data_IF_128630452965
#
_entry.id   IF_128630452965
#
_cell.length_a   1.000
_cell.length_b   1.000
_cell.length_c   1.000
_cell.angle_alpha   90.00
_cell.angle_beta   90.00
_cell.angle_gamma   90.00
#
_symmetry.space_group_name_H-M   'P 1'
#
loop_
_entity.id
_entity.type
_entity.pdbx_description
1 polymer ?
#
# COMPACT_ATOMS: atom_id res chain seq x y z
N UNK A 1 26.92 27.51 4.90
CA UNK A 1 25.67 27.90 5.08
C UNK A 1 24.84 26.87 3.62
N UNK A 2 23.69 25.70 4.02
CA UNK A 2 23.04 24.55 3.52
C UNK A 2 21.76 25.52 3.00
N UNK A 3 21.69 25.51 1.95
CA UNK A 3 20.38 25.75 1.21
C UNK A 3 19.72 24.58 1.54
N UNK A 4 18.90 24.63 2.44
CA UNK A 4 17.78 23.88 2.42
C UNK A 4 17.05 23.72 1.05
N UNK A 5 16.90 22.90 0.25
CA UNK A 5 16.11 22.61 -0.86
C UNK A 5 14.18 23.06 -0.36
N UNK A 6 13.48 24.18 -0.57
CA UNK A 6 12.52 23.64 -0.30
C UNK A 6 11.86 22.74 -1.47
N UNK A 7 11.60 21.61 -1.09
CA UNK A 7 10.50 20.54 -1.70
C UNK A 7 9.09 21.69 -1.69
N UNK A 8 8.75 21.59 -2.75
CA UNK A 8 7.51 22.40 -3.38
C UNK A 8 6.58 20.80 -2.77
N UNK A 9 5.39 21.05 -2.22
CA UNK A 9 4.62 20.31 -1.79
C UNK A 9 3.99 19.61 -3.10
N UNK A 10 4.66 18.39 -3.72
CA UNK A 10 4.02 17.31 -4.04
C UNK A 10 2.84 16.42 -3.50
N UNK A 11 1.99 16.26 -4.23
CA UNK A 11 1.26 15.72 -4.00
C UNK A 11 1.55 13.63 -3.44
N UNK A 12 2.53 13.39 -2.85
CA UNK A 12 3.61 12.24 -2.39
C UNK A 12 3.39 12.65 -1.07
N UNK A 13 3.50 13.45 -0.46
CA UNK A 13 3.98 13.95 1.16
C UNK A 13 2.42 13.42 1.82
N UNK A 14 1.50 13.58 1.86
CA UNK A 14 0.29 13.57 2.58
C UNK A 14 0.38 12.26 3.51
N UNK A 15 0.69 11.07 2.90
CA UNK A 15 0.69 10.34 3.87
C UNK A 15 2.17 9.43 5.41
N UNK A 16 2.97 10.28 4.63
CA UNK A 16 4.15 10.46 5.74
C UNK A 16 4.10 11.48 6.86
N UNK A 17 2.97 12.09 6.97
CA UNK A 17 2.62 12.49 8.17
C UNK A 17 1.59 11.26 9.10
N UNK A 18 1.09 10.60 8.31
CA UNK A 18 0.40 9.40 8.77
C UNK A 18 1.23 8.06 9.31
N UNK A 19 2.22 8.11 8.81
CA UNK A 19 3.22 7.07 9.55
C UNK A 19 4.07 7.50 10.28
N UNK A 20 4.05 9.20 11.09
CA UNK A 20 4.57 9.69 12.62
C UNK A 20 3.53 8.71 13.86
N UNK A 21 2.21 8.32 13.08
CA UNK A 21 1.37 7.82 14.23
C UNK A 21 1.95 6.27 14.33
N UNK A 22 2.60 5.71 13.57
CA UNK A 22 3.31 4.69 14.13
C UNK A 22 4.61 4.54 15.03
N UNK A 23 4.03 4.54 16.37
CA UNK A 23 5.61 4.38 17.19
C UNK A 23 6.65 3.21 17.24
N UNK A 24 8.01 3.22 17.24
CA UNK A 24 8.66 2.28 17.49
C UNK A 24 9.21 1.96 15.70
N UNK A 25 8.43 2.57 15.10
CA UNK A 25 8.63 2.02 13.44
C UNK A 25 9.85 1.64 12.58
N UNK A 26 11.21 2.29 13.53
CA UNK A 26 12.45 2.40 13.27
C UNK A 26 13.00 0.34 13.68
N UNK A 27 11.94 -0.30 14.31
CA UNK A 27 12.26 -1.64 14.96
C UNK A 27 11.38 -2.60 14.06
N UNK A 28 10.24 -2.14 13.48
CA UNK A 28 9.57 -2.73 12.08
C UNK A 28 9.92 -3.14 11.29
N UNK A 29 9.15 -4.44 10.34
CA UNK A 29 9.33 -4.78 9.43
C UNK A 29 8.01 -4.07 8.59
N UNK A 30 8.11 -2.93 7.13
CA UNK A 30 7.43 -2.92 6.67
C UNK A 30 6.93 -4.01 5.38
N UNK A 31 6.00 -4.38 4.74
CA UNK A 31 5.53 -4.96 3.28
C UNK A 31 5.11 -3.91 2.70
N UNK A 32 5.06 -2.91 1.75
CA UNK A 32 4.63 -2.17 0.70
C UNK A 32 4.04 -2.91 -0.21
N UNK A 33 3.30 -2.76 -0.85
CA UNK A 33 2.12 -2.89 -2.09
C UNK A 33 2.24 -1.65 -3.08
N UNK A 34 3.38 -1.83 -3.90
CA UNK A 34 3.43 -0.89 -5.15
C UNK A 34 4.68 0.04 -4.60
N UNK A 35 5.54 0.16 -5.66
CA UNK A 35 7.42 0.47 -5.61
C UNK A 35 7.32 1.69 -6.75
N UNK A 36 7.70 2.77 -5.68
CA UNK A 36 7.95 3.93 -5.82
C UNK A 36 8.58 5.46 -5.27
N UNK A 37 8.82 6.46 -5.38
CA UNK A 37 9.35 7.53 -4.60
C UNK A 37 9.09 7.09 -3.28
N UNK A 38 8.17 6.72 -3.03
CA UNK A 38 7.66 6.80 -1.35
C UNK A 38 8.45 5.93 -0.70
N UNK A 39 8.90 4.57 -1.82
CA UNK A 39 9.47 3.52 -0.51
C UNK A 39 10.70 4.34 -0.06
N UNK A 40 11.79 5.10 -0.76
CA UNK A 40 13.17 6.14 0.10
C UNK A 40 12.61 6.58 1.32
N UNK A 41 11.35 6.81 1.24
CA UNK A 41 11.25 7.13 3.21
C UNK A 41 10.85 6.11 4.05
N UNK A 42 10.16 4.81 3.49
CA UNK A 42 10.24 3.95 4.13
C UNK A 42 11.61 3.23 4.73
N UNK A 43 12.63 3.34 3.67
CA UNK A 43 13.81 3.09 4.10
C UNK A 43 14.80 3.59 5.06
N UNK A 44 14.40 4.94 5.11
CA UNK A 44 14.86 5.60 6.08
C UNK A 44 14.59 5.40 7.52
N UNK A 45 12.82 4.76 7.64
CA UNK A 45 12.47 4.96 8.42
C UNK A 45 11.95 3.65 9.33
N UNK A 46 12.23 2.72 8.53
CA UNK A 46 11.75 1.38 8.66
C UNK A 46 13.25 0.52 9.04
N UNK A 47 13.06 -0.20 10.00
CA UNK A 47 14.05 -1.55 9.97
C UNK A 47 14.60 -2.23 8.70
N UNK A 48 13.06 -2.63 8.08
CA UNK A 48 13.57 -3.34 6.87
C UNK A 48 11.86 -3.15 5.76
N UNK A 49 12.40 -3.02 4.62
CA UNK A 49 11.44 -2.23 3.67
C UNK A 49 10.89 -4.07 2.91
N UNK A 50 10.22 -4.48 2.70
CA UNK A 50 10.07 -5.45 1.43
C UNK A 50 8.82 -4.79 0.63
N UNK A 51 9.01 -4.51 -0.28
CA UNK A 51 7.98 -3.70 -1.69
C UNK A 51 8.07 -5.07 -2.75
N UNK A 52 6.32 -5.40 -2.37
CA UNK A 52 5.36 -6.08 -3.62
C UNK A 52 4.99 -5.56 -5.02
N UNK A 53 5.49 -5.82 -6.14
CA UNK A 53 5.04 -4.94 -7.29
C UNK A 53 4.47 -5.77 -8.16
N UNK A 54 3.34 -5.27 -8.49
CA UNK A 54 2.54 -5.90 -9.16
C UNK A 54 2.45 -4.80 -10.62
N UNK A 55 3.65 -5.03 -11.49
CA UNK A 55 3.74 -3.47 -12.00
C UNK A 55 3.22 -3.37 -13.31
N UNK A 56 2.52 -1.99 -13.70
CA UNK A 56 2.32 -1.80 -15.23
C UNK A 56 3.48 -1.27 -15.71
N UNK A 57 4.50 -1.04 -14.88
CA UNK A 57 5.53 0.17 -15.73
C UNK A 57 6.84 -0.94 -14.48
N UNK A 58 7.79 -0.96 -15.76
CA UNK A 58 9.24 -1.76 -15.07
C UNK A 58 10.25 -0.22 -14.32
N UNK A 59 9.93 0.21 -12.99
CA UNK A 59 11.05 0.80 -12.63
C UNK A 59 12.33 0.42 -12.33
N UNK A 60 13.50 0.87 -12.90
CA UNK A 60 14.54 -0.14 -12.50
C UNK A 60 15.04 0.37 -11.00
N UNK A 61 15.59 -1.03 -10.68
CA UNK A 61 15.44 -0.75 -9.09
C UNK A 61 17.06 -1.51 -8.88
N UNK A 62 17.36 -0.30 -7.69
CA UNK A 62 18.94 -0.53 -7.60
C UNK A 62 19.15 -1.15 -5.90
N UNK A 63 19.48 -2.26 -5.62
CA UNK A 63 19.43 -3.21 -4.62
C UNK A 63 20.24 -1.63 -3.34
N UNK A 64 19.63 -1.49 -2.85
CA UNK A 64 19.72 -1.15 -1.17
C UNK A 64 19.37 -1.88 -0.15
N UNK A 65 20.63 -1.80 1.29
CA UNK A 65 20.44 -2.39 2.43
C UNK A 65 19.20 -2.34 3.08
N UNK A 66 18.73 -3.10 3.62
CA UNK A 66 17.62 -4.10 4.12
C UNK A 66 16.50 -3.49 3.59
N UNK A 67 16.42 -3.44 2.18
CA UNK A 67 15.61 -3.78 1.01
C UNK A 67 15.16 -5.16 0.27
N UNK A 68 14.25 -5.33 0.22
CA UNK A 68 14.15 -6.56 -0.36
C UNK A 68 12.78 -5.86 -1.71
N UNK A 69 12.89 -6.60 -2.82
CA UNK A 69 12.19 -6.02 -4.00
C UNK A 69 11.63 -7.43 -4.52
N UNK A 70 10.50 -7.35 -4.73
CA UNK A 70 9.87 -8.48 -5.33
C UNK A 70 8.62 -7.84 -6.34
N UNK A 71 9.41 -8.79 -7.94
CA UNK A 71 8.17 -8.01 -9.02
C UNK A 71 7.41 -9.33 -9.06
N UNK A 72 5.86 -9.51 -8.85
CA UNK A 72 4.62 -10.04 -9.35
C UNK A 72 4.47 -9.55 -10.72
N UNK A 73 3.99 -10.95 -11.56
CA UNK A 73 3.71 -10.50 -13.16
C UNK A 73 1.95 -10.75 -13.26
N UNK A 74 0.97 -9.31 -13.70
CA UNK A 74 0.10 -9.21 -14.13
C UNK A 74 -0.45 -10.57 -14.90
N UNK A 75 -1.36 -11.20 -15.05
CA UNK A 75 -1.73 -11.50 -16.11
C UNK A 75 -1.82 -10.38 -18.06
N UNK A 76 -1.64 -11.16 -18.63
CA UNK A 76 -2.12 -10.10 -19.45
C UNK A 76 -3.51 -9.20 -19.74
N UNK A 77 -4.84 -9.80 -19.18
CA UNK A 77 -5.67 -9.17 -19.20
C UNK A 77 -6.09 -7.94 -18.26
N UNK A 78 -5.20 -7.80 -17.14
CA UNK A 78 -5.01 -7.38 -15.93
C UNK A 78 -5.28 -5.79 -15.85
N UNK A 79 -4.16 -5.14 -16.78
CA UNK A 79 -4.39 -3.70 -17.05
C UNK A 79 -6.13 -3.42 -17.94
N UNK A 80 -6.18 -4.51 -19.03
CA UNK A 80 -7.36 -4.58 -19.83
C UNK A 80 -8.41 -3.86 -18.79
N UNK A 81 -8.35 -5.10 -18.49
CA UNK A 81 -9.46 -5.67 -17.02
C UNK A 81 -9.59 -3.82 -16.02
N UNK A 82 -8.73 -3.46 -15.09
CA UNK A 82 -8.87 -2.71 -14.74
C UNK A 82 -8.95 -1.39 -15.41
N UNK A 83 -8.50 -1.32 -16.67
CA UNK A 83 -8.98 0.37 -17.30
C UNK A 83 -10.51 0.20 -17.55
N UNK A 84 -11.37 -0.77 -17.38
CA UNK A 84 -12.77 -0.92 -17.85
C UNK A 84 -13.13 -0.59 -16.27
N UNK A 85 -13.02 -1.28 -15.43
CA UNK A 85 -13.55 -0.67 -14.02
C UNK A 85 -13.05 0.38 -13.38
N UNK A 86 -12.73 1.23 -13.55
CA UNK A 86 -12.14 2.52 -13.17
C UNK A 86 -13.95 3.51 -13.74
N UNK A 87 -14.95 2.84 -14.65
CA UNK A 87 -16.13 3.34 -14.74
C UNK A 87 -17.58 2.72 -14.37
N UNK A 88 -16.81 1.82 -13.05
CA UNK A 88 -17.99 0.93 -13.00
C UNK A 88 -17.71 1.08 -10.75
N UNK A 89 -17.94 2.42 -10.64
CA UNK A 89 -17.91 2.23 -8.58
C UNK A 89 -18.93 1.51 -8.29
N UNK A 90 -17.71 0.71 -6.91
CA UNK A 90 -18.62 -0.15 -5.66
C UNK A 90 -18.63 -1.36 -5.84
N UNK A 91 -18.30 -2.25 -6.87
CA UNK A 91 -18.78 -3.76 -7.63
C UNK A 91 -17.68 -4.30 -7.13
N UNK A 92 -18.06 -5.69 -6.22
CA UNK A 92 -16.93 -6.57 -5.86
C UNK A 92 -16.43 -6.92 -7.48
N UNK A 93 -14.94 -7.23 -7.32
CA UNK A 93 -14.37 -7.75 -8.75
C UNK A 93 -13.67 -8.85 -8.39
N UNK A 94 -14.36 -9.82 -8.85
CA UNK A 94 -14.01 -10.94 -8.77
C UNK A 94 -13.16 -11.62 -10.07
N UNK A 95 -12.94 -10.66 -10.91
CA UNK A 95 -12.07 -11.01 -11.97
C UNK A 95 -10.13 -10.84 -11.61
N UNK A 96 -10.44 -10.62 -10.39
CA UNK A 96 -9.04 -10.05 -9.62
C UNK A 96 -8.60 -11.01 -8.63
N UNK A 97 -9.85 -12.29 -8.73
CA UNK A 97 -8.89 -12.96 -7.56
C UNK A 97 -7.91 -13.67 -7.61
N UNK A 98 -7.17 -13.90 -8.60
CA UNK A 98 -6.12 -14.59 -8.85
C UNK A 98 -4.92 -13.42 -8.39
N UNK A 99 -5.25 -12.10 -9.36
CA UNK A 99 -4.16 -11.60 -8.67
C UNK A 99 -3.77 -11.12 -7.14
N UNK A 100 -5.33 -10.79 -6.50
CA UNK A 100 -5.58 -10.63 -5.21
C UNK A 100 -4.63 -12.14 -3.89
N UNK A 101 -5.09 -13.58 -4.46
CA UNK A 101 -4.87 -14.60 -4.34
C UNK A 101 -2.60 -14.88 -4.49
N UNK A 102 -2.70 -13.77 -5.09
CA UNK A 102 -0.69 -13.83 -6.05
C UNK A 102 -0.30 -12.35 -4.74
N UNK A 103 -0.82 -11.42 -4.48
CA UNK A 103 -0.64 -10.63 -3.42
C UNK A 103 -0.64 -11.48 -2.23
N UNK A 104 -1.94 -12.06 -1.65
CA UNK A 104 -1.90 -12.75 -0.73
C UNK A 104 -0.31 -13.63 -0.39
N UNK A 105 -0.49 -14.04 -1.44
CA UNK A 105 0.71 -15.47 -0.93
C UNK A 105 1.63 -14.93 -0.95
N UNK A 106 2.44 -13.96 -1.60
CA UNK A 106 3.54 -13.58 -1.08
C UNK A 106 3.60 -12.60 -0.21
N UNK A 107 2.45 -11.85 0.61
CA UNK A 107 2.73 -11.04 1.63
C UNK A 107 2.97 -12.53 2.83
N UNK A 108 2.22 -13.55 2.93
CA UNK A 108 2.45 -14.74 4.04
C UNK A 108 3.83 -15.26 3.74
N UNK A 109 4.47 -14.87 3.00
CA UNK A 109 5.63 -15.31 3.40
C UNK A 109 6.78 -14.43 4.42
N UNK A 110 5.91 -13.41 3.99
CA UNK A 110 6.84 -12.45 4.93
C UNK A 110 6.18 -12.12 6.73
N UNK A 111 6.67 -12.16 7.11
CA UNK A 111 6.91 -11.62 8.82
C UNK A 111 6.65 -10.41 9.07
N UNK A 112 5.53 -9.13 8.06
CA UNK A 112 5.48 -7.75 8.86
C UNK A 112 4.93 -7.22 9.92
N UNK A 113 5.47 -6.59 10.46
CA UNK A 113 4.50 -5.43 11.50
C UNK A 113 3.79 -4.51 10.89
N UNK A 114 3.97 -4.30 9.69
CA UNK A 114 3.33 -3.39 8.84
C UNK A 114 3.23 -3.63 7.66
N UNK A 115 1.63 -3.15 6.90
CA UNK A 115 1.50 -3.43 5.71
C UNK A 115 0.57 -1.79 4.84
N UNK A 116 1.68 -1.53 3.99
CA UNK A 116 1.12 -0.56 3.12
C UNK A 116 0.81 -0.65 2.03
N UNK A 117 -0.91 -0.37 1.54
CA UNK A 117 -1.22 -0.34 0.54
C UNK A 117 -1.37 0.71 -0.73
N UNK A 118 -0.40 0.87 -1.52
CA UNK A 118 -0.23 2.13 -2.17
C UNK A 118 0.21 1.43 -3.82
N UNK A 119 -0.61 0.69 -4.36
CA UNK A 119 0.10 -0.31 -5.85
C UNK A 119 -0.80 0.18 -6.71
N UNK A 120 -0.40 0.67 -8.26
CA UNK A 120 -1.71 1.25 -9.03
C UNK A 120 -2.48 0.33 -10.04
N UNK A 121 -3.44 -0.72 -9.39
CA UNK A 121 -4.38 -1.01 -9.47
C UNK A 121 -5.58 -0.88 -9.20
N UNK A 122 -6.52 -1.00 -9.60
CA UNK A 122 -8.03 -0.41 -8.27
C UNK A 122 -9.04 -1.56 -7.84
N UNK A 123 -8.19 -2.56 -7.30
CA UNK A 123 -8.94 -3.75 -6.50
C UNK A 123 -7.92 -3.65 -5.01
N UNK A 124 -7.60 -2.48 -4.50
CA UNK A 124 -7.19 -2.15 -3.66
C UNK A 124 -7.88 -2.32 -2.34
N UNK A 125 -8.95 -2.48 -2.18
CA UNK A 125 -10.19 -2.81 -1.18
C UNK A 125 -10.31 -4.15 -1.02
N UNK A 126 -10.52 -4.78 -1.87
CA UNK A 126 -10.37 -6.33 -1.72
C UNK A 126 -9.04 -6.40 -1.01
N UNK A 127 -8.04 -6.30 -1.90
CA UNK A 127 -6.33 -6.64 -0.80
C UNK A 127 -6.57 -6.28 0.64
N UNK A 128 -7.47 -4.92 0.97
CA UNK A 128 -6.97 -4.41 2.14
C UNK A 128 -8.17 -5.07 2.87
N UNK A 129 -9.13 -5.69 2.53
CA UNK A 129 -10.15 -6.38 3.00
C UNK A 129 -9.40 -7.88 3.61
N UNK A 130 -8.69 -8.57 2.67
CA UNK A 130 -7.91 -9.67 3.01
C UNK A 130 -6.85 -9.61 3.67
N UNK A 131 -6.27 -9.16 3.76
CA UNK A 131 -5.48 -8.26 4.97
C UNK A 131 -5.99 -8.22 6.60
N UNK A 132 -7.04 -7.62 6.05
CA UNK A 132 -7.92 -7.56 7.80
C UNK A 132 -8.44 -8.49 8.07
N UNK A 133 -8.83 -9.67 7.04
CA UNK A 133 -9.36 -11.05 7.52
C UNK A 133 -8.17 -11.85 7.86
N UNK A 134 -7.34 -11.67 7.35
CA UNK A 134 -5.52 -12.52 7.92
C UNK A 134 -5.24 -12.08 9.18
N UNK A 135 -5.40 -11.48 9.65
CA UNK A 135 -5.79 -10.62 10.81
C UNK A 135 -4.35 -10.91 11.42
N UNK A 136 -2.97 -10.52 10.90
CA UNK A 136 -1.86 -11.27 11.13
C UNK A 136 -0.79 -9.40 11.39
N UNK A 137 -0.91 -8.59 10.97
CA UNK A 137 -0.39 -7.08 10.96
C UNK A 137 -0.31 -6.82 12.04
N UNK A 138 0.01 -5.59 12.88
CA UNK A 138 -0.29 -4.84 14.17
C UNK A 138 -0.52 -3.69 13.28
N UNK A 139 -0.10 -2.72 11.87
CA UNK A 139 -0.77 -1.88 11.56
C UNK A 139 -1.43 -2.38 10.10
N UNK A 140 -2.25 -1.82 9.47
CA UNK A 140 -2.43 -1.60 7.98
C UNK A 140 -2.93 -0.30 7.21
N UNK A 141 -1.89 0.04 6.09
CA UNK A 141 -2.09 1.56 5.99
C UNK A 141 -2.62 1.29 4.83
N UNK A 142 -3.40 2.40 3.90
CA UNK A 142 -3.93 2.41 2.63
C UNK A 142 -4.46 3.80 2.70
N UNK A 143 -3.62 4.11 1.13
CA UNK A 143 -3.63 5.53 0.86
C UNK A 143 -4.85 5.84 -0.67
N UNK A 144 -4.79 6.82 -0.75
CA UNK A 144 -5.98 7.36 -2.25
C UNK A 144 -7.53 6.76 -1.37
N UNK A 145 -7.48 7.22 -0.28
CA UNK A 145 -8.89 6.79 0.51
C UNK A 145 -9.99 7.82 0.16
N UNK A 146 -9.49 8.89 -0.37
CA UNK A 146 -10.53 9.97 -1.12
C UNK A 146 -11.30 9.78 -2.33
N UNK A 147 -10.59 8.44 -3.14
CA UNK A 147 -11.02 7.92 -4.43
C UNK A 147 -12.02 6.61 -4.20
N UNK A 148 -13.68 7.03 -4.29
CA UNK A 148 -14.35 5.71 -4.58
C UNK A 148 -14.25 4.58 -4.65
N UNK A 149 -13.39 4.83 -6.25
CA UNK A 149 -13.12 3.11 -6.92
C UNK A 149 -12.03 2.20 -6.46
N UNK A 150 -11.82 2.73 -5.26
CA UNK A 150 -10.77 1.27 -4.51
C UNK A 150 -11.84 0.93 -3.75
N UNK A 151 -13.10 1.63 -3.35
CA UNK A 151 -13.85 0.36 -2.50
C UNK A 151 -13.70 0.42 -1.20
N UNK A 152 -12.85 1.69 -0.54
CA UNK A 152 -12.36 1.52 0.85
C UNK A 152 -13.96 1.32 1.70
N UNK A 153 -15.05 1.85 1.32
CA UNK A 153 -16.17 2.49 2.19
C UNK A 153 -16.93 1.03 2.44
N UNK A 154 -16.39 -0.09 1.64
CA UNK A 154 -16.78 -1.27 1.96
C UNK A 154 -16.31 -2.27 2.93
N UNK A 155 -14.87 -1.33 3.84
CA UNK A 155 -14.21 -2.38 4.41
C UNK A 155 -15.11 -2.94 5.84
N UNK A 156 -14.83 -4.00 6.25
CA UNK A 156 -15.33 -4.53 7.51
C UNK A 156 -13.97 -4.62 8.20
N UNK A 157 -13.89 -3.97 9.45
CA UNK A 157 -12.24 -3.27 10.39
C UNK A 157 -12.09 -4.42 11.13
N UNK A 158 -13.32 -5.19 11.27
CA UNK A 158 -13.29 -6.70 12.38
C UNK A 158 -12.33 -6.08 13.70
N UNK A 159 -11.39 -6.97 13.44
CA UNK A 159 -10.41 -6.81 14.77
C UNK A 159 -9.44 -5.59 14.55
N UNK A 160 -9.48 -4.67 13.98
CA UNK A 160 -8.16 -3.80 13.48
C UNK A 160 -9.20 -2.15 14.03
N UNK A 161 -8.45 -1.66 14.76
CA UNK A 161 -9.30 0.22 15.02
C UNK A 161 -8.66 1.01 14.22
N UNK A 162 -9.98 2.03 13.82
CA UNK A 162 -9.48 3.19 13.38
C UNK A 162 -8.26 3.86 14.11
N UNK A 163 -6.84 4.03 13.89
CA UNK A 163 -6.01 4.79 14.74
C UNK A 163 -5.49 6.08 13.49
N UNK A 164 -5.76 6.29 12.69
CA UNK A 164 -5.30 8.05 11.99
C UNK A 164 -6.56 7.75 10.65
N UNK A 165 -7.38 8.67 10.59
CA UNK A 165 -7.47 8.97 9.34
C UNK A 165 -6.84 10.50 8.99
N UNK A 166 -6.24 10.58 7.49
CA UNK A 166 -5.88 12.06 6.93
C UNK A 166 -7.26 11.94 5.46
N UNK A 167 -7.87 13.23 5.44
CA UNK A 167 -8.76 13.59 4.85
C UNK A 167 -8.25 14.31 3.38
N UNK A 168 -7.03 15.02 3.92
CA UNK A 168 -6.33 15.64 2.86
C UNK A 168 -6.08 15.32 1.46
N UNK A 169 -5.63 16.32 0.69
CA UNK A 169 -4.74 15.66 -0.48
C UNK A 169 -5.69 14.48 -0.99
N UNK A 170 -4.69 13.08 -1.78
CA UNK A 170 -5.20 11.93 -1.78
C UNK A 170 -6.02 11.06 -0.32
N UNK A 171 -5.81 11.21 0.69
CA UNK A 171 -6.53 10.50 1.75
C UNK A 171 -5.47 9.11 2.19
N UNK A 172 -5.33 9.12 3.41
CA UNK A 172 -4.68 8.08 4.41
C UNK A 172 -5.65 7.71 5.51
N UNK A 173 -5.40 6.44 5.74
CA UNK A 173 -6.18 5.36 6.36
C UNK A 173 -5.03 4.76 7.32
N UNK A 174 -5.02 4.30 8.64
CA UNK A 174 -4.16 3.09 9.45
C UNK A 174 -5.00 2.85 10.19
N UNK A 175 -5.49 1.56 10.07
CA UNK A 175 -5.83 0.57 11.23
C UNK A 175 -5.13 -0.10 11.60
N UNK A 176 -4.90 -0.53 13.02
CA UNK A 176 -4.34 -0.95 14.05
C UNK A 176 -4.93 -1.89 15.16
N UNK A 177 -4.14 -2.87 15.71
CA UNK A 177 -4.79 -3.87 16.55
C UNK A 177 -4.31 -2.80 18.26
#
# INVERSE_FOLDING_TARGET
MSQKKETTINEFTDWQVAFDNIPDKDQMTIVELGWGQGTYYLLENFKKVISIELSRYTYPYTQIENHSYIELQPEETTTLKDDILIKTEGSYRPEFDTEIANYMTEIKKHKADVIFVDFGFHFRGEVVQELINLNQHQYIIFHDTNFPYYGYDRLDYKNYSLKFIDKNGQGTIILGK
#
